data_IF_132595226318
#
_entry.id   IF_132595226318
#
_cell.length_a   1.000
_cell.length_b   1.000
_cell.length_c   1.000
_cell.angle_alpha   90.00
_cell.angle_beta   90.00
_cell.angle_gamma   90.00
#
_symmetry.space_group_name_H-M   'P 1'
#
loop_
_entity.id
_entity.type
_entity.pdbx_description
1 polymer ?
#
# COMPACT_ATOMS: atom_id res chain seq x y z
N UNK A 1 -23.40 -61.96 -40.05
CA UNK A 1 -22.18 -61.32 -39.64
C UNK A 1 -21.87 -62.08 -38.55
N UNK A 2 -20.83 -62.66 -39.39
CA UNK A 2 -19.85 -63.71 -38.34
C UNK A 2 -19.63 -62.96 -36.86
N UNK A 3 -20.28 -63.87 -35.98
CA UNK A 3 -20.16 -63.89 -34.35
C UNK A 3 -18.69 -63.98 -33.97
N UNK A 4 -18.28 -63.31 -32.90
CA UNK A 4 -16.66 -63.40 -33.00
C UNK A 4 -16.37 -65.00 -32.10
N UNK A 5 -15.64 -65.43 -32.29
CA UNK A 5 -15.30 -67.05 -31.55
C UNK A 5 -13.99 -66.74 -30.46
N UNK A 6 -14.37 -67.49 -29.33
CA UNK A 6 -13.38 -67.33 -28.30
C UNK A 6 -11.99 -67.39 -29.00
N UNK A 7 -10.72 -67.28 -28.56
CA UNK A 7 -9.30 -67.42 -28.88
C UNK A 7 -8.95 -69.10 -28.25
N UNK A 8 -9.71 -69.27 -27.01
CA UNK A 8 -9.49 -70.48 -26.32
C UNK A 8 -9.75 -71.60 -27.06
N UNK A 9 -11.08 -71.85 -26.43
CA UNK A 9 -12.08 -72.88 -27.09
C UNK A 9 -12.50 -72.80 -28.44
N UNK A 10 -12.48 -71.96 -29.17
CA UNK A 10 -13.59 -72.05 -30.56
C UNK A 10 -14.91 -71.54 -30.82
N UNK A 11 -15.65 -71.84 -29.72
CA UNK A 11 -16.89 -71.91 -29.63
C UNK A 11 -17.32 -70.49 -29.62
N UNK A 12 -18.65 -69.97 -30.11
CA UNK A 12 -19.00 -68.95 -30.29
C UNK A 12 -20.04 -68.54 -29.58
N UNK A 13 -19.75 -68.36 -28.15
CA UNK A 13 -20.54 -68.25 -27.04
C UNK A 13 -19.60 -67.17 -25.59
N UNK A 14 -19.49 -65.40 -26.58
CA UNK A 14 -19.22 -64.61 -26.00
C UNK A 14 -19.87 -63.90 -25.51
N UNK A 15 -19.60 -63.03 -24.40
CA UNK A 15 -20.56 -62.12 -23.82
C UNK A 15 -20.41 -60.94 -23.39
N UNK A 16 -21.11 -59.73 -23.08
CA UNK A 16 -19.92 -58.25 -23.08
C UNK A 16 -21.28 -58.41 -21.38
N UNK A 17 -20.12 -58.72 -20.38
CA UNK A 17 -21.08 -57.96 -19.14
C UNK A 17 -20.19 -56.98 -18.40
N UNK A 18 -20.26 -55.99 -17.70
CA UNK A 18 -19.77 -54.89 -16.89
C UNK A 18 -18.56 -54.39 -17.54
N UNK A 19 -18.14 -54.18 -18.78
CA UNK A 19 -17.10 -53.54 -19.40
C UNK A 19 -15.78 -54.79 -19.67
N UNK A 20 -16.10 -55.63 -19.47
CA UNK A 20 -15.69 -56.87 -20.24
C UNK A 20 -15.81 -58.12 -21.06
N UNK A 21 -15.25 -58.30 -22.03
CA UNK A 21 -15.81 -59.29 -22.93
C UNK A 21 -15.34 -60.79 -22.17
N UNK A 22 -16.31 -61.91 -21.99
CA UNK A 22 -16.12 -62.91 -21.02
C UNK A 22 -16.44 -64.02 -22.50
N UNK A 23 -15.63 -65.02 -22.55
CA UNK A 23 -16.22 -66.81 -22.62
C UNK A 23 -17.33 -67.40 -21.56
N UNK A 24 -18.06 -67.47 -22.01
CA UNK A 24 -19.48 -68.24 -20.93
C UNK A 24 -19.31 -69.89 -21.11
N UNK A 25 -18.08 -70.62 -21.68
CA UNK A 25 -18.02 -71.79 -21.75
C UNK A 25 -16.79 -72.17 -21.17
N UNK A 26 -15.40 -71.24 -21.38
CA UNK A 26 -14.22 -71.34 -20.99
C UNK A 26 -13.81 -70.45 -19.68
N UNK A 27 -14.58 -69.47 -19.69
CA UNK A 27 -14.48 -68.35 -18.96
C UNK A 27 -13.25 -67.32 -18.95
N UNK A 28 -12.58 -67.66 -20.03
CA UNK A 28 -11.73 -66.92 -20.80
C UNK A 28 -11.83 -65.21 -21.16
N UNK A 29 -11.52 -64.34 -20.69
CA UNK A 29 -11.80 -63.42 -20.61
C UNK A 29 -10.93 -62.47 -21.79
N UNK A 30 -11.36 -62.22 -22.88
CA UNK A 30 -10.75 -61.54 -24.41
C UNK A 30 -10.63 -59.83 -23.86
N UNK A 31 -9.14 -59.82 -24.43
CA UNK A 31 -8.41 -58.25 -23.88
C UNK A 31 -9.15 -57.19 -23.95
N UNK A 32 -8.49 -56.63 -22.96
CA UNK A 32 -9.24 -55.17 -22.29
C UNK A 32 -9.73 -54.23 -23.54
N UNK A 33 -11.19 -53.60 -23.35
CA UNK A 33 -11.78 -52.82 -23.96
C UNK A 33 -11.22 -51.87 -22.92
N UNK A 34 -10.29 -50.83 -23.52
CA UNK A 34 -9.60 -49.36 -22.59
C UNK A 34 -10.96 -48.57 -23.39
N UNK A 35 -11.90 -48.45 -22.51
CA UNK A 35 -13.18 -47.22 -22.65
C UNK A 35 -12.69 -45.98 -21.97
N UNK A 36 -12.34 -45.60 -22.91
CA UNK A 36 -12.06 -43.97 -22.48
C UNK A 36 -13.45 -43.14 -22.26
N UNK A 37 -13.78 -43.30 -20.75
CA UNK A 37 -14.84 -42.58 -20.15
C UNK A 37 -14.39 -41.31 -20.42
N UNK A 38 -15.17 -39.93 -21.26
CA UNK A 38 -14.71 -38.76 -21.39
C UNK A 38 -15.30 -38.09 -20.44
N UNK A 39 -14.52 -37.11 -19.61
CA UNK A 39 -14.70 -36.60 -18.63
C UNK A 39 -16.19 -35.68 -18.83
N UNK A 40 -17.48 -35.92 -18.58
CA UNK A 40 -18.62 -35.65 -18.45
C UNK A 40 -19.72 -36.15 -16.96
N UNK A 41 -19.73 -35.37 -16.13
CA UNK A 41 -20.75 -35.45 -15.34
C UNK A 41 -20.36 -36.40 -13.96
N UNK A 42 -19.39 -35.70 -12.93
CA UNK A 42 -19.43 -36.04 -11.60
C UNK A 42 -20.68 -35.40 -10.88
N UNK A 43 -21.92 -35.62 -10.74
CA UNK A 43 -22.56 -35.36 -10.02
C UNK A 43 -22.55 -36.34 -8.67
N UNK A 44 -22.57 -35.62 -7.39
CA UNK A 44 -22.49 -35.99 -5.72
C UNK A 44 -23.50 -37.24 -5.87
N UNK A 45 -23.23 -38.20 -5.58
CA UNK A 45 -23.10 -39.01 -4.44
C UNK A 45 -22.32 -40.09 -3.76
N UNK A 46 -21.77 -39.63 -2.80
CA UNK A 46 -20.68 -40.44 -2.09
C UNK A 46 -21.79 -41.53 -1.33
N UNK A 47 -21.87 -42.46 -1.23
CA UNK A 47 -22.09 -43.71 -1.10
C UNK A 47 -20.89 -44.89 -0.81
N UNK A 48 -21.08 -44.98 0.66
CA UNK A 48 -19.80 -45.94 1.29
C UNK A 48 -19.71 -46.90 0.73
N UNK A 49 -18.50 -47.54 0.30
CA UNK A 49 -18.46 -48.99 -0.39
C UNK A 49 -17.48 -49.58 0.98
N UNK A 50 -17.64 -50.03 1.56
CA UNK A 50 -16.79 -50.84 2.57
C UNK A 50 -16.88 -51.89 1.87
N UNK A 51 -15.05 -52.28 0.91
CA UNK A 51 -14.26 -53.31 1.17
C UNK A 51 -13.16 -53.31 1.78
N UNK A 52 -12.78 -54.16 2.26
CA UNK A 52 -12.03 -54.53 3.45
C UNK A 52 -10.20 -54.39 2.80
N UNK A 53 -9.40 -54.08 3.58
CA UNK A 53 -8.28 -53.34 3.77
C UNK A 53 -7.69 -53.70 5.06
N UNK A 54 -6.69 -54.26 5.51
CA UNK A 54 -6.29 -54.56 6.95
C UNK A 54 -5.97 -53.18 6.98
N UNK A 55 -6.26 -52.61 8.34
CA UNK A 55 -5.73 -51.69 9.06
C UNK A 55 -4.65 -51.82 9.98
N UNK A 56 -3.91 -51.38 9.59
CA UNK A 56 -3.11 -51.39 10.38
C UNK A 56 -2.73 -49.83 10.96
N UNK A 57 -3.01 -49.82 12.56
CA UNK A 57 -2.37 -48.57 12.93
C UNK A 57 -1.24 -48.11 13.48
N UNK A 58 -0.44 -48.27 12.43
CA UNK A 58 1.12 -47.29 12.53
C UNK A 58 0.85 -46.03 12.05
N UNK A 59 1.33 -45.58 13.58
CA UNK A 59 1.54 -43.89 13.45
C UNK A 59 1.92 -43.18 12.02
N UNK A 60 1.61 -42.05 11.60
CA UNK A 60 2.94 -41.48 10.71
C UNK A 60 2.79 -41.61 9.51
N UNK A 61 2.13 -40.92 8.86
CA UNK A 61 2.30 -41.07 7.85
C UNK A 61 1.47 -39.53 6.96
N UNK A 62 2.34 -38.47 7.71
CA UNK A 62 2.28 -37.27 7.01
C UNK A 62 3.61 -36.81 6.28
N UNK A 63 4.42 -37.42 6.22
CA UNK A 63 5.67 -36.88 5.49
C UNK A 63 6.02 -37.40 3.83
N UNK A 64 5.01 -38.31 3.79
CA UNK A 64 5.56 -39.20 2.33
C UNK A 64 4.99 -38.25 1.30
N UNK A 65 4.18 -37.29 1.04
CA UNK A 65 3.29 -36.37 0.05
C UNK A 65 4.72 -35.51 -0.67
N UNK A 66 6.12 -35.20 0.39
CA UNK A 66 6.73 -34.26 -0.31
C UNK A 66 7.80 -34.39 -0.85
N UNK A 67 7.70 -35.90 -1.99
CA UNK A 67 9.18 -37.04 -2.63
C UNK A 67 9.13 -36.46 -4.06
N UNK A 68 8.04 -35.55 -4.56
CA UNK A 68 8.00 -35.26 -5.87
C UNK A 68 7.95 -33.82 -5.79
N UNK A 69 9.21 -32.83 -6.10
CA UNK A 69 9.46 -32.15 -5.90
C UNK A 69 8.35 -31.09 -7.60
N UNK A 70 8.33 -31.59 -8.57
CA UNK A 70 7.02 -31.17 -9.29
C UNK A 70 5.75 -31.18 -8.55
N UNK A 71 5.18 -32.30 -8.11
CA UNK A 71 3.82 -32.53 -7.42
C UNK A 71 3.54 -31.24 -6.42
N UNK A 72 4.38 -31.14 -5.33
CA UNK A 72 4.93 -29.65 -4.60
C UNK A 72 4.08 -28.48 -5.13
N UNK A 73 5.55 -28.34 -6.29
CA UNK A 73 5.07 -27.13 -6.87
C UNK A 73 3.77 -26.93 -8.04
N UNK A 74 3.39 -27.90 -8.18
CA UNK A 74 2.03 -27.86 -9.07
C UNK A 74 0.80 -27.58 -7.90
N UNK A 75 1.09 -28.16 -6.75
CA UNK A 75 -0.01 -28.11 -5.66
C UNK A 75 0.17 -26.61 -5.14
N UNK A 76 1.00 -26.08 -4.75
CA UNK A 76 1.15 -24.55 -4.07
C UNK A 76 0.54 -23.53 -5.35
N UNK A 77 0.92 -24.05 -6.55
CA UNK A 77 0.35 -22.80 -7.40
C UNK A 77 -0.83 -22.88 -7.82
N UNK A 78 -1.48 -23.92 -7.96
CA UNK A 78 -2.93 -24.28 -7.33
C UNK A 78 -3.15 -23.40 -6.76
N UNK A 79 -3.35 -23.78 -5.27
CA UNK A 79 -3.85 -23.14 -4.19
C UNK A 79 -3.56 -21.53 -4.08
N UNK A 80 -2.35 -21.13 -4.46
CA UNK A 80 -2.07 -19.54 -4.45
C UNK A 80 -2.70 -19.26 -5.70
N UNK A 81 -3.62 -19.78 -6.73
CA UNK A 81 -3.86 -18.86 -8.03
C UNK A 81 -5.33 -19.21 -7.72
N UNK A 82 -5.91 -20.20 -6.76
CA UNK A 82 -7.30 -19.89 -6.72
C UNK A 82 -7.65 -18.96 -5.62
N UNK A 83 -6.68 -18.56 -4.68
CA UNK A 83 -6.76 -17.79 -3.59
C UNK A 83 -6.50 -16.21 -4.39
N UNK A 84 -5.56 -16.10 -5.67
CA UNK A 84 -5.84 -14.78 -6.36
C UNK A 84 -7.21 -14.85 -7.33
N UNK A 85 -7.86 -15.80 -7.58
CA UNK A 85 -8.90 -15.93 -8.01
C UNK A 85 -9.94 -15.56 -7.21
N UNK A 86 -10.08 -16.01 -5.76
CA UNK A 86 -11.02 -15.50 -4.71
C UNK A 86 -10.94 -14.28 -4.19
N UNK A 87 -9.71 -13.64 -4.31
CA UNK A 87 -9.77 -12.16 -3.92
C UNK A 87 -9.95 -11.30 -4.88
N UNK A 88 -9.94 -11.84 -6.55
CA UNK A 88 -10.35 -10.73 -7.72
C UNK A 88 -11.75 -10.71 -7.32
N UNK A 89 -12.26 -11.64 -7.40
CA UNK A 89 -13.96 -11.97 -7.05
C UNK A 89 -14.14 -11.23 -5.94
N UNK A 90 -13.98 -11.15 -4.79
CA UNK A 90 -14.16 -10.52 -3.68
C UNK A 90 -13.85 -8.71 -3.66
N UNK A 91 -13.14 -8.55 -4.83
CA UNK A 91 -12.67 -7.15 -4.87
C UNK A 91 -13.90 -6.67 -6.24
N UNK A 92 -14.32 -7.69 -6.70
CA UNK A 92 -15.77 -7.21 -7.91
C UNK A 92 -15.02 -7.31 -9.18
N UNK A 93 -13.36 -7.17 -9.64
CA UNK A 93 -13.05 -6.90 -10.95
C UNK A 93 -13.86 -7.69 -11.89
N UNK A 94 -14.38 -7.13 -12.67
CA UNK A 94 -15.33 -7.27 -13.85
C UNK A 94 -15.17 -8.10 -14.82
N UNK A 95 -13.52 -7.79 -15.35
CA UNK A 95 -12.76 -8.14 -16.32
C UNK A 95 -11.98 -9.52 -16.16
N UNK A 96 -12.65 -10.68 -15.94
CA UNK A 96 -12.07 -11.73 -16.54
C UNK A 96 -10.76 -11.94 -16.79
N UNK A 97 -9.84 -11.18 -17.93
CA UNK A 97 -8.84 -10.98 -18.06
C UNK A 97 -7.96 -10.61 -17.18
N UNK A 98 -7.79 -9.56 -16.22
CA UNK A 98 -7.06 -9.13 -15.32
C UNK A 98 -7.01 -10.28 -14.26
N UNK A 99 -7.64 -11.46 -14.01
CA UNK A 99 -7.91 -12.88 -13.20
C UNK A 99 -6.76 -13.35 -13.68
N UNK A 100 -7.00 -13.74 -14.87
CA UNK A 100 -5.53 -14.26 -15.35
C UNK A 100 -4.44 -14.07 -15.00
N UNK A 101 -3.97 -12.87 -15.74
CA UNK A 101 -2.95 -11.43 -15.67
C UNK A 101 -2.42 -11.69 -14.08
N UNK A 102 -3.22 -11.30 -13.66
CA UNK A 102 -2.87 -11.47 -12.04
C UNK A 102 -2.03 -12.85 -11.73
N UNK A 103 -2.52 -14.14 -12.12
CA UNK A 103 -2.03 -15.41 -11.88
C UNK A 103 -0.87 -15.53 -12.20
N UNK A 104 -1.01 -14.84 -13.76
CA UNK A 104 0.24 -15.02 -14.49
C UNK A 104 1.64 -14.64 -14.07
N UNK A 105 1.51 -13.13 -13.70
CA UNK A 105 2.47 -12.34 -12.65
C UNK A 105 2.71 -13.32 -11.39
N UNK A 106 2.12 -13.84 -10.63
CA UNK A 106 2.40 -14.87 -9.68
C UNK A 106 3.13 -15.84 -10.12
N UNK A 107 2.93 -16.87 -11.09
CA UNK A 107 3.19 -17.70 -11.72
C UNK A 107 5.00 -17.30 -12.27
N UNK A 108 5.05 -16.26 -12.77
CA UNK A 108 6.24 -15.99 -13.08
C UNK A 108 7.43 -15.39 -11.86
N UNK A 109 6.47 -15.01 -10.56
CA UNK A 109 7.26 -14.77 -10.02
C UNK A 109 8.13 -15.98 -9.15
N UNK A 110 6.57 -17.41 -9.03
CA UNK A 110 6.93 -18.15 -8.25
C UNK A 110 8.48 -18.90 -8.97
N UNK A 111 8.58 -18.84 -10.29
CA UNK A 111 9.74 -19.25 -10.57
C UNK A 111 11.06 -19.01 -10.23
N UNK A 112 11.19 -17.84 -9.75
CA UNK A 112 12.47 -17.01 -8.83
C UNK A 112 12.38 -17.96 -7.69
N UNK A 113 13.63 -18.73 -7.32
CA UNK A 113 14.33 -19.15 -6.35
C UNK A 113 13.75 -18.39 -4.61
N UNK A 114 14.01 -16.90 -4.56
CA UNK A 114 13.70 -16.39 -3.89
C UNK A 114 12.29 -15.97 -3.09
N UNK A 115 11.38 -16.05 -4.20
CA UNK A 115 9.97 -16.41 -4.00
C UNK A 115 9.19 -17.81 -3.58
N UNK A 116 9.81 -18.51 -4.34
CA UNK A 116 9.69 -20.04 -4.33
C UNK A 116 9.57 -20.18 -2.75
N UNK A 117 10.89 -20.20 -2.04
CA UNK A 117 10.88 -20.56 -0.65
C UNK A 117 10.55 -19.71 0.47
N UNK A 118 9.56 -18.58 -0.01
CA UNK A 118 8.84 -17.78 1.16
C UNK A 118 8.33 -18.60 2.06
N UNK A 119 7.59 -18.38 3.53
CA UNK A 119 7.16 -18.08 4.33
C UNK A 119 5.60 -18.19 4.06
N UNK A 120 4.70 -19.35 4.12
CA UNK A 120 3.44 -18.77 4.12
C UNK A 120 2.57 -17.21 3.76
N UNK A 121 3.06 -16.53 5.10
CA UNK A 121 2.60 -15.02 4.57
C UNK A 121 3.02 -14.40 3.99
N UNK A 122 4.37 -14.25 3.46
CA UNK A 122 4.71 -13.48 2.07
C UNK A 122 4.26 -14.06 1.09
N UNK A 123 4.18 -15.56 1.19
CA UNK A 123 3.33 -15.61 -0.46
C UNK A 123 1.81 -15.17 -0.46
N UNK A 124 1.21 -14.87 0.62
CA UNK A 124 -0.41 -14.49 0.46
C UNK A 124 0.31 -12.88 0.25
N UNK A 125 0.66 -12.59 1.15
CA UNK A 125 1.38 -10.93 0.62
C UNK A 125 1.53 -10.80 -1.05
N UNK A 126 2.40 -11.75 -1.51
CA UNK A 126 2.86 -11.84 -2.89
C UNK A 126 1.88 -12.13 -3.64
N UNK A 127 0.81 -13.19 -3.40
CA UNK A 127 -0.52 -12.95 -4.13
C UNK A 127 -1.17 -11.72 -4.14
N UNK A 128 -1.54 -11.04 -2.97
CA UNK A 128 -2.28 -9.50 -3.40
C UNK A 128 -1.53 -8.25 -4.06
N UNK A 129 0.10 -8.51 -4.02
CA UNK A 129 0.46 -7.77 -4.79
C UNK A 129 0.53 -7.75 -6.24
N UNK A 130 0.61 -8.80 -6.52
CA UNK A 130 -0.06 -9.66 -8.00
C UNK A 130 -0.87 -8.94 -8.82
N UNK A 131 -2.01 -9.07 -7.75
CA UNK A 131 -3.98 -8.51 -7.83
C UNK A 131 -3.34 -6.75 -7.97
N UNK A 132 -3.06 -6.33 -6.82
CA UNK A 132 -2.33 -5.12 -7.06
C UNK A 132 -1.85 -4.36 -8.35
N UNK A 133 -0.62 -5.32 -8.45
CA UNK A 133 0.14 -4.86 -9.80
C UNK A 133 -0.73 -4.86 -10.96
N UNK A 134 -1.57 -6.07 -11.43
CA UNK A 134 -2.58 -6.05 -12.46
C UNK A 134 -3.57 -4.55 -12.34
N UNK A 135 -4.42 -4.28 -11.04
CA UNK A 135 -5.33 -3.36 -10.67
C UNK A 135 -4.74 -2.11 -11.57
N UNK A 136 -3.21 -1.60 -11.79
CA UNK A 136 -2.34 -0.63 -11.72
C UNK A 136 -2.39 -0.75 -13.01
N UNK A 137 -1.84 -2.00 -14.16
CA UNK A 137 -1.65 -1.87 -15.36
C UNK A 137 -2.58 -1.76 -16.03
N UNK A 138 -3.98 -1.72 -15.61
CA UNK A 138 -5.52 -1.36 -16.33
C UNK A 138 -5.82 0.06 -15.56
N UNK A 139 -5.02 0.71 -14.65
CA UNK A 139 -5.47 2.18 -14.37
C UNK A 139 -6.65 2.11 -13.29
N UNK A 140 -6.97 0.97 -12.68
CA UNK A 140 -7.83 0.86 -12.01
C UNK A 140 -7.15 1.35 -10.85
N UNK A 141 -8.13 2.67 -9.78
CA UNK A 141 -7.23 3.18 -8.84
C UNK A 141 -7.72 3.07 -7.57
N UNK A 142 -7.03 1.63 -7.61
CA UNK A 142 -6.96 0.32 -6.19
C UNK A 142 -5.82 1.29 -5.44
N UNK A 143 -5.96 1.73 -4.10
CA UNK A 143 -5.20 1.81 -3.03
C UNK A 143 -3.95 0.66 -1.66
N UNK A 144 -3.23 0.36 -1.80
CA UNK A 144 -2.54 -0.10 -1.08
C UNK A 144 -3.42 -0.70 0.39
N UNK A 145 -4.03 0.94 0.69
CA UNK A 145 -4.67 0.46 2.20
C UNK A 145 -6.27 -0.60 2.15
N UNK A 146 -6.94 0.10 0.64
CA UNK A 146 -7.87 -1.06 1.05
C UNK A 146 -7.69 -2.13 0.64
N UNK A 147 -6.61 -2.88 0.05
CA UNK A 147 -6.02 -4.56 -0.21
C UNK A 147 -5.68 -4.72 1.59
N UNK A 148 -4.86 -4.08 2.27
CA UNK A 148 -5.05 -4.42 3.21
C UNK A 148 -6.32 -4.46 4.27
N UNK A 149 -7.00 -3.74 4.08
CA UNK A 149 -8.44 -4.09 5.03
C UNK A 149 -9.15 -5.39 4.62
N UNK A 150 -9.18 -5.64 3.23
CA UNK A 150 -9.80 -7.27 2.86
C UNK A 150 -9.42 -8.22 3.10
N UNK A 151 -7.64 -8.41 2.67
CA UNK A 151 -6.75 -9.09 3.37
C UNK A 151 -6.08 -9.67 4.60
N UNK A 152 -6.09 -8.80 5.19
CA UNK A 152 -5.68 -8.64 6.47
C UNK A 152 -4.22 -8.87 6.95
N UNK A 153 -3.91 -8.56 5.79
CA UNK A 153 -2.25 -8.40 5.48
C UNK A 153 -1.03 -7.07 5.87
N UNK A 154 -0.29 -7.28 6.81
CA UNK A 154 0.36 -5.93 7.61
C UNK A 154 1.03 -5.37 5.90
N UNK A 155 0.53 -3.80 5.89
CA UNK A 155 0.87 -2.97 4.97
C UNK A 155 2.42 -2.73 4.28
N UNK A 156 3.09 -3.01 5.67
CA UNK A 156 5.00 -2.46 5.98
C UNK A 156 4.94 -4.39 4.54
N UNK A 157 4.66 -5.01 5.41
CA UNK A 157 5.15 -6.80 4.09
C UNK A 157 4.62 -6.61 2.78
N UNK A 158 3.17 -6.03 2.70
CA UNK A 158 2.96 -5.79 1.28
C UNK A 158 3.71 -4.80 0.50
N UNK A 159 3.69 -3.29 1.00
CA UNK A 159 4.62 -2.65 0.26
C UNK A 159 5.84 -3.38 -0.12
N UNK A 160 6.59 -4.01 0.73
CA UNK A 160 8.40 -4.29 0.70
C UNK A 160 8.30 -5.46 -0.46
N UNK A 161 7.13 -6.69 -0.23
CA UNK A 161 7.06 -7.68 -1.29
C UNK A 161 6.61 -7.08 -2.87
N UNK A 162 5.45 -5.86 -3.13
CA UNK A 162 5.37 -5.44 -3.98
C UNK A 162 6.01 -4.60 -4.57
N UNK A 163 7.07 -4.02 -3.92
CA UNK A 163 8.38 -3.13 -4.76
C UNK A 163 9.69 -4.22 -5.28
N UNK A 164 9.71 -5.35 -4.45
CA UNK A 164 10.45 -6.73 -4.98
C UNK A 164 10.17 -7.30 -6.09
N UNK A 165 8.61 -7.46 -6.38
CA UNK A 165 8.44 -8.07 -7.07
C UNK A 165 8.25 -7.41 -8.61
N UNK A 166 8.29 -5.61 -8.32
CA UNK A 166 8.35 -4.71 -9.42
C UNK A 166 9.51 -4.62 -10.35
N UNK A 167 10.60 -5.02 -8.92
CA UNK A 167 12.22 -4.66 -9.44
C UNK A 167 12.42 -6.09 -9.91
N UNK A 168 11.65 -7.17 -9.41
CA UNK A 168 12.63 -8.34 -10.28
C UNK A 168 12.00 -8.88 -11.66
N UNK A 169 10.19 -7.81 -11.37
CA UNK A 169 10.29 -8.86 -12.92
C UNK A 169 10.21 -7.81 -13.82
N UNK A 170 10.48 -6.63 -13.65
CA UNK A 170 10.76 -5.55 -14.47
C UNK A 170 9.84 -4.95 -14.68
N UNK A 171 8.53 -4.57 -14.15
CA UNK A 171 7.36 -4.07 -14.85
C UNK A 171 7.47 -3.19 -14.63
N UNK A 172 6.92 -1.88 -15.53
CA UNK A 172 6.73 -0.40 -15.67
C UNK A 172 5.00 -0.45 -14.82
N UNK A 173 4.68 0.37 -13.89
CA UNK A 173 3.89 0.61 -13.37
C UNK A 173 3.72 2.49 -13.52
N UNK A 174 3.01 2.91 -13.54
CA UNK A 174 2.50 4.56 -13.49
C UNK A 174 1.42 4.36 -12.61
N UNK A 175 2.04 5.98 -12.13
CA UNK A 175 1.43 6.52 -10.51
C UNK A 175 -0.23 6.75 -10.79
N UNK A 176 -1.15 6.28 -9.11
CA UNK A 176 -2.06 6.81 -9.52
C UNK A 176 -2.00 8.07 -9.42
N UNK A 177 -3.42 8.16 -10.66
CA UNK A 177 -3.97 9.67 -10.96
C UNK A 177 -4.52 10.11 -9.96
N UNK A 178 -4.68 11.40 -9.24
CA UNK A 178 -5.04 11.51 -7.85
C UNK A 178 -6.47 11.91 -7.92
N UNK A 179 -6.66 12.20 -9.29
CA UNK A 179 -7.67 12.73 -9.72
C UNK A 179 -9.30 11.02 -10.56
N UNK A 180 -8.76 10.36 -9.73
CA UNK A 180 -9.59 8.88 -9.99
C UNK A 180 -9.92 8.84 -8.72
N UNK A 181 -9.10 9.14 -7.88
CA UNK A 181 -8.56 8.35 -6.78
C UNK A 181 -9.93 8.73 -5.68
N UNK A 182 -9.74 10.40 -5.75
CA UNK A 182 -10.82 11.30 -5.07
C UNK A 182 -12.61 10.79 -5.11
N UNK A 183 -13.13 10.64 -5.86
CA UNK A 183 -14.34 10.21 -6.06
C UNK A 183 -14.73 8.73 -4.74
N UNK A 184 -13.86 7.61 -4.76
CA UNK A 184 -13.73 6.87 -4.16
C UNK A 184 -13.42 7.05 -2.60
N UNK A 185 -12.85 7.86 -2.53
CA UNK A 185 -12.06 8.28 -0.95
C UNK A 185 -13.39 8.96 -0.44
N UNK A 186 -14.14 9.52 -0.96
CA UNK A 186 -15.17 10.84 -0.85
C UNK A 186 -16.59 9.46 -0.76
N UNK A 187 -16.80 8.75 -1.46
CA UNK A 187 -17.59 7.63 -1.30
C UNK A 187 -17.59 6.96 0.46
N UNK A 188 -16.41 6.23 0.48
CA UNK A 188 -15.79 6.03 1.48
C UNK A 188 -16.15 6.73 2.78
N UNK A 189 -16.00 8.09 2.60
CA UNK A 189 -16.07 8.75 4.00
C UNK A 189 -17.87 9.00 3.85
N UNK A 190 -18.37 8.90 3.32
CA UNK A 190 -20.05 8.96 2.97
C UNK A 190 -20.29 10.32 2.31
N UNK A 191 -19.86 11.11 1.66
CA UNK A 191 -19.76 12.17 0.35
C UNK A 191 -20.43 11.46 -0.86
N UNK A 192 -22.34 11.55 -1.09
CA UNK A 192 -22.90 11.02 -2.31
C UNK A 192 -23.20 12.34 -3.32
N UNK A 193 -22.64 13.14 -3.07
CA UNK A 193 -23.29 14.84 -3.83
C UNK A 193 -22.27 14.51 -5.00
N UNK A 194 -22.61 14.39 -6.18
CA UNK A 194 -21.70 14.64 -7.04
C UNK A 194 -21.20 16.24 -7.25
N UNK A 195 -22.02 16.83 -6.58
CA UNK A 195 -21.64 18.50 -6.98
C UNK A 195 -19.97 19.07 -5.57
N UNK A 196 -20.23 17.84 -4.73
CA UNK A 196 -19.11 18.42 -3.72
C UNK A 196 -17.86 17.21 -4.68
N UNK A 197 -18.11 16.65 -5.46
CA UNK A 197 -17.28 15.88 -5.82
C UNK A 197 -16.37 16.62 -6.86
N UNK A 198 -16.63 16.89 -7.54
CA UNK A 198 -16.91 17.79 -9.17
C UNK A 198 -16.01 18.81 -8.70
N UNK A 199 -16.24 19.89 -7.62
CA UNK A 199 -15.86 20.78 -6.83
C UNK A 199 -14.56 20.77 -6.13
N UNK A 200 -14.62 19.63 -5.27
CA UNK A 200 -12.91 18.85 -5.06
C UNK A 200 -11.83 18.44 -5.74
N UNK A 201 -12.95 18.20 -7.52
CA UNK A 201 -11.31 17.97 -8.09
C UNK A 201 -10.96 18.78 -8.29
N UNK A 202 -11.33 20.05 -8.85
CA UNK A 202 -11.14 21.64 -8.86
C UNK A 202 -10.02 21.73 -7.79
N UNK A 203 -10.45 22.01 -7.03
CA UNK A 203 -9.42 22.67 -5.74
C UNK A 203 -8.22 21.33 -5.60
N UNK A 204 -8.63 20.47 -5.98
CA UNK A 204 -7.30 19.14 -5.52
C UNK A 204 -6.29 19.19 -7.20
N UNK A 205 -7.24 19.81 -7.87
CA UNK A 205 -6.20 20.49 -9.01
C UNK A 205 -5.32 21.48 -8.79
N UNK A 206 -5.77 22.41 -8.58
CA UNK A 206 -5.02 23.45 -8.00
C UNK A 206 -4.39 23.41 -6.62
N UNK A 207 -4.66 22.77 -5.97
CA UNK A 207 -3.59 21.84 -4.80
C UNK A 207 -2.26 21.05 -5.27
N UNK A 208 -2.66 20.33 -6.41
CA UNK A 208 -1.67 19.82 -7.44
C UNK A 208 -0.48 20.56 -7.94
N UNK A 209 -0.97 21.77 -8.14
CA UNK A 209 -0.21 23.08 -9.29
C UNK A 209 0.56 23.79 -8.14
N UNK A 210 -0.11 23.80 -6.39
CA UNK A 210 0.75 24.53 -5.65
C UNK A 210 1.71 23.58 -4.64
N UNK A 211 1.76 22.36 -5.13
CA UNK A 211 3.10 21.67 -4.75
C UNK A 211 2.58 20.64 -3.33
N UNK A 212 1.07 20.81 -3.00
CA UNK A 212 0.47 20.66 -1.82
C UNK A 212 0.33 18.97 -1.78
N UNK A 213 0.60 18.04 -2.65
CA UNK A 213 0.15 17.16 -2.89
C UNK A 213 1.61 16.25 -2.40
N UNK A 214 2.88 16.70 -2.47
CA UNK A 214 3.80 16.50 -2.54
C UNK A 214 4.38 15.51 -1.40
N UNK A 215 4.45 14.34 -1.59
CA UNK A 215 4.96 13.65 0.32
C UNK A 215 4.09 13.50 1.41
N UNK A 216 2.93 13.53 0.82
CA UNK A 216 1.62 13.90 2.25
C UNK A 216 0.36 12.93 2.15
N UNK A 217 0.29 12.86 3.00
CA UNK A 217 -1.46 11.75 2.86
C UNK A 217 -2.50 12.26 2.32
N UNK A 218 -2.88 11.86 1.03
CA UNK A 218 -3.39 12.40 -0.25
C UNK A 218 -5.13 12.55 0.81
N UNK A 219 -5.37 11.29 1.25
CA UNK A 219 -6.98 11.59 2.10
C UNK A 219 -7.17 12.61 3.06
N UNK A 220 -6.39 13.13 3.82
CA UNK A 220 -6.18 14.47 4.44
C UNK A 220 -6.58 15.61 3.46
N UNK A 221 -5.93 15.52 2.20
CA UNK A 221 -6.02 16.77 1.62
C UNK A 221 -7.38 16.98 0.60
N UNK A 222 -7.66 15.23 0.23
CA UNK A 222 -8.78 15.45 -0.13
C UNK A 222 -10.41 15.77 0.74
N UNK A 223 -10.23 15.41 2.03
CA UNK A 223 -11.65 15.50 3.06
C UNK A 223 -11.46 17.24 3.07
N UNK A 224 -9.97 17.71 3.32
CA UNK A 224 -9.97 19.40 3.28
C UNK A 224 -10.74 19.69 2.75
N UNK A 225 -9.86 19.42 1.08
CA UNK A 225 -10.24 20.20 -0.43
C UNK A 225 -12.03 19.94 0.18
N UNK A 226 -12.64 18.98 0.14
CA UNK A 226 -14.10 18.39 -0.17
C UNK A 226 -14.93 19.48 1.06
N UNK A 227 -14.46 19.86 2.18
CA UNK A 227 -14.75 20.51 3.43
C UNK A 227 -14.85 22.18 2.67
N UNK A 228 -13.81 22.58 1.96
CA UNK A 228 -13.74 23.84 1.45
C UNK A 228 -14.79 23.69 0.39
N UNK A 229 -15.26 22.90 -0.31
CA UNK A 229 -16.30 22.73 -1.62
C UNK A 229 -17.89 23.09 -0.86
N UNK A 230 -17.74 21.77 -0.06
CA UNK A 230 -19.11 22.19 0.75
C UNK A 230 -19.08 23.38 1.67
N UNK A 231 -18.08 24.44 1.99
CA UNK A 231 -18.23 25.31 2.65
C UNK A 231 -18.91 26.72 1.50
N UNK A 232 -18.32 26.15 0.10
CA UNK A 232 -18.38 27.48 -1.07
C UNK A 232 -19.60 26.92 -1.78
N UNK A 233 -19.99 26.29 -1.95
CA UNK A 233 -21.33 25.05 -2.73
C UNK A 233 -22.71 25.59 -2.31
N UNK A 234 -22.66 26.02 -0.73
CA UNK A 234 -23.92 26.04 0.06
C UNK A 234 -23.75 27.66 0.97
N UNK A 235 -24.47 28.48 0.62
CA UNK A 235 -24.41 29.97 1.48
C UNK A 235 -24.11 29.83 3.05
N UNK A 236 -25.42 28.54 3.97
CA UNK A 236 -25.33 28.61 5.05
C UNK A 236 -24.04 27.96 5.65
N UNK A 237 -23.38 27.12 4.61
CA UNK A 237 -22.12 26.64 5.25
C UNK A 237 -21.11 27.13 5.40
N UNK A 238 -20.89 28.62 5.19
CA UNK A 238 -19.48 29.45 5.30
C UNK A 238 -19.08 30.00 6.56
N UNK A 239 -19.92 29.78 7.21
CA UNK A 239 -19.86 30.01 9.33
C UNK A 239 -19.05 28.64 9.68
N UNK A 240 -19.91 27.24 9.25
CA UNK A 240 -19.34 26.80 9.24
C UNK A 240 -18.15 26.18 10.05
N UNK A 241 -17.48 24.54 11.05
CA UNK A 241 -16.03 24.91 11.24
C UNK A 241 -16.17 23.38 10.86
N UNK A 242 -14.90 23.09 10.52
CA UNK A 242 -14.43 21.45 10.22
C UNK A 242 -15.06 20.60 11.01
N UNK A 243 -15.32 20.70 12.52
CA UNK A 243 -15.92 19.76 13.66
C UNK A 243 -17.31 19.84 13.07
N UNK A 244 -18.09 20.43 12.29
CA UNK A 244 -19.06 20.74 12.21
C UNK A 244 -19.37 20.07 10.55
N UNK A 245 -18.36 20.03 9.62
CA UNK A 245 -18.71 19.47 8.56
C UNK A 245 -18.58 17.95 8.95
N UNK A 246 -17.80 17.31 9.72
CA UNK A 246 -17.31 16.23 9.98
C UNK A 246 -18.82 15.32 10.77
N UNK A 247 -19.53 16.05 11.15
CA UNK A 247 -20.89 15.81 11.63
C UNK A 247 -21.86 15.83 10.91
N UNK A 248 -22.08 16.62 10.00
CA UNK A 248 -23.47 17.00 9.20
C UNK A 248 -23.12 16.13 7.83
N UNK A 249 -21.92 15.98 7.12
CA UNK A 249 -21.85 15.48 6.02
C UNK A 249 -20.80 13.68 6.35
N UNK A 250 -20.05 13.88 7.16
CA UNK A 250 -19.40 12.58 7.37
C UNK A 250 -19.90 11.39 8.49
N UNK A 251 -20.59 11.89 9.17
CA UNK A 251 -20.96 11.32 10.54
C UNK A 251 -20.03 10.92 11.30
N UNK A 252 -18.63 11.60 11.12
CA UNK A 252 -17.55 11.12 12.02
C UNK A 252 -16.53 12.12 12.53
N UNK A 253 -15.68 11.95 13.21
CA UNK A 253 -14.99 12.47 13.78
C UNK A 253 -13.31 13.19 12.58
N UNK A 254 -13.82 14.33 12.45
CA UNK A 254 -12.88 14.63 11.56
C UNK A 254 -10.74 14.18 12.02
N UNK A 255 -10.17 14.14 11.41
CA UNK A 255 -8.60 13.73 12.32
C UNK A 255 -7.69 15.11 11.76
N UNK A 256 -7.41 15.33 12.66
CA UNK A 256 -6.06 16.69 13.04
C UNK A 256 -5.52 17.10 11.86
N UNK A 257 -4.93 15.86 11.36
CA UNK A 257 -4.49 16.03 9.92
C UNK A 257 -5.19 17.09 8.89
N UNK A 258 -6.34 16.41 8.81
CA UNK A 258 -7.57 17.20 7.62
C UNK A 258 -7.58 18.59 8.34
N UNK A 259 -7.35 18.98 9.18
CA UNK A 259 -7.58 20.79 10.03
C UNK A 259 -6.35 21.29 9.60
N UNK A 260 -5.59 20.87 9.63
CA UNK A 260 -3.65 21.16 8.80
C UNK A 260 -3.90 21.48 8.01
N UNK A 261 -4.29 20.44 6.41
CA UNK A 261 -4.14 20.69 5.48
C UNK A 261 -5.62 21.92 5.12
N UNK A 262 -6.10 21.95 5.44
CA UNK A 262 -7.59 22.90 5.26
C UNK A 262 -6.66 24.08 5.88
N UNK A 263 -6.32 24.51 6.93
CA UNK A 263 -5.59 26.02 6.94
C UNK A 263 -4.60 26.34 6.19
N UNK A 264 -3.46 25.25 5.68
CA UNK A 264 -2.83 25.23 4.65
C UNK A 264 -3.51 25.62 3.39
N UNK A 265 -4.28 25.12 2.95
CA UNK A 265 -5.37 25.75 1.63
C UNK A 265 -6.06 26.61 1.49
N UNK A 266 -6.52 26.91 2.71
CA UNK A 266 -7.42 28.14 2.57
C UNK A 266 -6.25 29.66 3.06
N UNK A 267 -5.47 29.24 3.59
CA UNK A 267 -4.09 30.83 4.05
C UNK A 267 -3.25 30.45 2.27
N UNK A 268 -3.06 30.01 1.79
CA UNK A 268 -2.59 30.53 0.14
C UNK A 268 -3.80 30.68 -0.73
N UNK A 269 -5.41 30.36 -0.60
CA UNK A 269 -6.72 30.62 -1.83
C UNK A 269 -6.31 32.08 -0.79
N UNK A 270 -6.59 32.25 0.57
CA UNK A 270 -6.52 33.68 0.88
C UNK A 270 -5.33 34.40 0.20
N UNK A 271 -4.49 34.09 0.25
CA UNK A 271 -3.32 34.56 -0.69
C UNK A 271 -3.59 35.07 -2.13
N UNK A 272 -4.26 33.63 -2.75
CA UNK A 272 -4.49 34.07 -4.21
C UNK A 272 -5.32 35.02 -4.35
N UNK A 273 -6.37 35.61 -3.62
CA UNK A 273 -7.55 36.35 -3.93
C UNK A 273 -7.22 37.92 -3.78
N UNK A 274 -5.93 37.97 -2.51
CA UNK A 274 -5.15 39.40 -2.54
C UNK A 274 -4.46 39.79 -3.54
N UNK A 275 -4.16 39.30 -4.87
CA UNK A 275 -3.41 39.27 -5.95
C UNK A 275 -4.42 39.81 -7.08
N UNK A 276 -6.20 39.37 -6.74
CA UNK A 276 -7.17 39.97 -7.69
C UNK A 276 -7.59 41.31 -7.51
N UNK A 277 -7.43 42.08 -8.84
CA UNK A 277 -7.50 43.52 -9.19
C UNK A 277 -8.37 44.04 -8.41
N UNK A 278 -10.14 43.13 -8.44
CA UNK A 278 -10.78 43.79 -8.19
C UNK A 278 -11.21 43.58 -6.84
N UNK A 279 -10.63 42.70 -6.28
CA UNK A 279 -10.80 42.09 -4.60
C UNK A 279 -10.45 43.70 -3.78
N UNK A 280 -11.16 44.19 -3.06
CA UNK A 280 -10.82 45.37 -2.23
C UNK A 280 -10.04 45.04 -1.15
N UNK A 281 -9.35 45.36 -0.03
CA UNK A 281 -8.83 45.10 0.81
C UNK A 281 -9.58 44.75 2.24
N UNK A 282 -10.52 45.83 1.95
CA UNK A 282 -11.71 45.94 3.17
C UNK A 282 -12.48 44.71 3.00
N UNK A 283 -12.88 44.33 1.63
CA UNK A 283 -13.89 42.87 1.28
C UNK A 283 -13.30 41.65 1.95
N UNK A 284 -11.84 41.42 2.04
CA UNK A 284 -10.71 40.74 2.92
C UNK A 284 -10.61 40.40 4.71
N UNK A 285 -11.47 41.71 5.35
CA UNK A 285 -10.82 41.60 6.69
C UNK A 285 -11.63 40.47 7.21
N UNK A 286 -12.83 40.11 6.85
CA UNK A 286 -13.08 38.78 7.32
C UNK A 286 -12.94 37.67 7.13
N UNK A 287 -13.00 36.62 7.85
CA UNK A 287 -11.91 34.92 7.50
C UNK A 287 -12.84 34.38 6.60
N UNK A 288 -13.91 34.62 5.98
CA UNK A 288 -14.66 33.95 5.17
C UNK A 288 -14.69 34.27 4.01
N UNK A 289 -14.78 35.88 4.06
CA UNK A 289 -15.10 36.26 2.36
C UNK A 289 -14.07 36.05 1.53
N UNK A 290 -13.41 34.87 1.48
CA UNK A 290 -12.46 34.65 0.11
C UNK A 290 -12.85 33.01 -0.24
N UNK A 291 -14.27 32.50 0.42
CA UNK A 291 -15.14 31.59 -0.30
C UNK A 291 -15.69 32.22 -1.51
N UNK A 292 -16.25 33.99 -1.51
CA UNK A 292 -16.70 34.21 -2.25
C UNK A 292 -16.21 34.13 -3.93
N UNK A 293 -14.90 34.03 -3.92
CA UNK A 293 -13.89 34.24 -5.11
C UNK A 293 -13.66 33.21 -5.38
N UNK A 294 -13.70 32.01 -4.34
CA UNK A 294 -13.01 30.51 -4.99
C UNK A 294 -13.08 30.63 -6.78
N UNK A 295 -14.85 30.58 -7.04
CA UNK A 295 -14.95 30.19 -8.24
C UNK A 295 -14.04 30.81 -9.30
N UNK A 296 -13.60 32.19 -8.88
CA UNK A 296 -12.94 33.47 -9.77
C UNK A 296 -11.47 32.69 -9.87
N UNK A 297 -10.91 31.81 -8.92
CA UNK A 297 -9.55 31.82 -8.41
C UNK A 297 -9.54 30.60 -9.34
N UNK A 298 -9.98 29.53 -9.14
CA UNK A 298 -10.44 27.98 -10.13
C UNK A 298 -10.56 28.46 -11.62
N UNK A 299 -11.37 29.30 -12.17
CA UNK A 299 -10.95 30.07 -13.17
C UNK A 299 -9.93 30.57 -14.02
N UNK A 300 -8.99 31.40 -12.95
CA UNK A 300 -8.38 32.18 -13.09
C UNK A 300 -7.06 31.71 -12.83
N UNK A 301 -6.70 30.47 -12.39
CA UNK A 301 -5.49 29.71 -11.64
C UNK A 301 -4.34 29.62 -12.46
N UNK A 302 -4.42 29.79 -13.70
CA UNK A 302 -2.85 29.65 -14.38
C UNK A 302 -2.23 31.45 -14.46
N UNK A 303 -3.43 31.97 -14.46
CA UNK A 303 -2.85 33.64 -14.56
C UNK A 303 -2.14 33.77 -12.83
N UNK A 304 -2.77 33.50 -12.49
CA UNK A 304 -2.80 33.75 -11.01
C UNK A 304 -1.40 33.05 -10.79
N UNK A 305 -1.23 31.74 -11.21
CA UNK A 305 0.19 30.83 -10.86
C UNK A 305 1.40 31.66 -11.43
N UNK A 306 1.00 32.25 -12.42
CA UNK A 306 2.18 32.82 -12.79
C UNK A 306 2.54 33.88 -12.20
N UNK A 307 2.07 34.83 -11.71
CA UNK A 307 2.17 35.99 -10.84
C UNK A 307 2.90 35.69 -9.40
N UNK A 308 2.89 34.19 -9.05
CA UNK A 308 3.50 33.57 -7.66
C UNK A 308 4.43 33.19 -7.90
N UNK A 309 4.96 32.11 -9.16
CA UNK A 309 6.13 32.08 -9.57
C UNK A 309 7.74 32.93 -9.56
N UNK A 310 8.13 32.73 -9.31
CA UNK A 310 9.55 33.82 -9.03
C UNK A 310 10.18 34.00 -10.88
N UNK A 311 10.34 35.25 -11.35
CA UNK A 311 10.68 35.52 -12.55
C UNK A 311 11.80 34.60 -12.82
N UNK A 312 11.97 33.89 -14.10
CA UNK A 312 12.69 33.36 -14.61
C UNK A 312 14.69 33.48 -14.64
N UNK A 313 14.37 35.27 -14.12
CA UNK A 313 16.00 35.25 -14.59
C UNK A 313 16.91 35.65 -12.99
N UNK A 314 16.01 34.47 -11.57
CA UNK A 314 16.79 35.01 -10.78
C UNK A 314 16.88 33.70 -10.41
N UNK A 315 18.74 33.61 -10.78
CA UNK A 315 19.58 32.35 -10.35
C UNK A 315 20.44 32.42 -8.74
N UNK A 316 20.06 33.72 -8.26
CA UNK A 316 20.48 33.38 -7.00
C UNK A 316 18.68 33.99 -5.68
N UNK A 317 19.29 32.95 -4.15
CA UNK A 317 18.31 32.87 -3.77
C UNK A 317 18.09 34.49 -3.25
N UNK A 318 19.25 35.34 -3.44
CA UNK A 318 19.56 36.12 -2.27
C UNK A 318 19.05 37.97 -3.09
N UNK A 319 18.88 37.84 -4.20
CA UNK A 319 17.97 38.93 -5.33
C UNK A 319 16.79 38.97 -4.70
N UNK A 320 15.94 37.78 -3.79
CA UNK A 320 14.50 37.60 -3.38
C UNK A 320 14.16 38.45 -2.18
N UNK A 321 15.34 38.91 -1.55
CA UNK A 321 15.13 39.75 -0.29
C UNK A 321 14.87 41.06 -0.17
N UNK A 322 15.02 41.59 -1.32
CA UNK A 322 14.91 43.34 -1.62
C UNK A 322 13.42 43.39 -2.85
N UNK A 323 12.74 42.85 -2.82
CA UNK A 323 11.35 43.03 -3.17
C UNK A 323 10.10 42.94 -1.78
N UNK A 324 10.43 43.95 -1.17
CA UNK A 324 9.60 43.92 -0.10
C UNK A 324 7.28 43.70 -0.81
N UNK A 325 7.18 43.04 -0.38
CA UNK A 325 5.56 42.72 -0.79
C UNK A 325 5.45 41.47 -2.04
N UNK A 326 6.48 40.91 -2.54
CA UNK A 326 6.05 40.10 -3.48
C UNK A 326 6.06 38.75 -2.85
N UNK A 327 4.98 38.14 -2.48
CA UNK A 327 4.77 36.41 -1.91
C UNK A 327 5.20 35.59 -3.16
N UNK A 328 6.52 35.30 -3.21
CA UNK A 328 7.04 33.91 -3.80
C UNK A 328 6.63 32.50 -3.62
N UNK A 329 5.81 31.84 -4.05
CA UNK A 329 5.27 30.60 -3.45
C UNK A 329 6.25 29.41 -4.16
N UNK A 330 7.17 29.27 -2.83
CA UNK A 330 7.84 28.27 -2.48
C UNK A 330 7.46 27.03 -1.95
N UNK A 331 7.75 25.42 -3.00
CA UNK A 331 7.49 24.59 -2.74
C UNK A 331 7.44 24.03 -1.05
N UNK A 332 6.11 23.49 -0.49
CA UNK A 332 6.31 23.63 1.08
C UNK A 332 8.06 22.34 1.93
N UNK A 333 8.72 22.16 0.92
CA UNK A 333 9.83 21.77 1.42
C UNK A 333 10.97 23.00 1.16
N UNK A 334 11.11 24.01 0.70
CA UNK A 334 11.84 25.07 1.25
C UNK A 334 11.43 25.73 1.52
N UNK A 335 10.13 26.03 2.18
CA UNK A 335 9.71 27.13 3.03
C UNK A 335 10.41 26.96 4.56
N UNK A 336 10.85 25.82 4.55
CA UNK A 336 11.91 25.38 6.00
C UNK A 336 13.29 26.33 5.69
N UNK A 337 13.64 26.27 4.60
CA UNK A 337 14.83 26.97 4.57
C UNK A 337 15.35 28.53 4.59
N UNK A 338 14.26 28.84 4.18
CA UNK A 338 14.10 30.47 3.85
C UNK A 338 14.04 31.02 5.57
N UNK A 339 12.75 29.83 6.34
CA UNK A 339 12.88 30.89 7.86
C UNK A 339 13.96 30.83 8.70
N UNK A 340 15.25 30.27 8.33
CA UNK A 340 16.91 30.23 8.81
C UNK A 340 17.61 31.25 8.71
N UNK A 341 17.45 31.80 7.81
CA UNK A 341 18.53 33.22 6.88
C UNK A 341 17.69 34.58 7.42
N UNK A 342 16.78 34.84 7.91
CA UNK A 342 16.82 35.65 8.88
C UNK A 342 17.91 36.23 10.01
N UNK A 343 18.68 36.95 9.13
CA UNK A 343 19.95 37.34 9.97
C UNK A 343 19.20 38.93 11.04
N UNK A 344 18.77 38.72 12.33
CA UNK A 344 18.59 39.21 13.04
C UNK A 344 19.61 39.88 14.02
N UNK A 345 19.47 41.36 13.55
CA UNK A 345 21.10 42.23 14.15
C UNK A 345 20.52 42.06 15.65
N UNK A 346 21.12 41.89 16.84
CA UNK A 346 21.14 41.91 18.05
C UNK A 346 20.80 43.40 18.84
N UNK A 347 19.12 43.39 18.53
CA UNK A 347 18.61 44.29 19.46
C UNK A 347 18.28 43.60 21.04
N UNK A 348 18.98 44.15 22.13
CA UNK A 348 18.87 44.06 23.20
C UNK A 348 17.09 43.92 23.63
N UNK A 349 16.94 42.84 24.84
CA UNK A 349 15.80 43.00 25.64
C UNK A 349 14.29 42.44 25.41
N UNK A 350 14.41 41.28 25.24
CA UNK A 350 13.60 40.83 26.40
C UNK A 350 12.37 39.11 26.22
N UNK A 351 12.61 38.51 27.35
CA UNK A 351 12.00 37.08 26.73
C UNK A 351 10.58 37.25 26.81
N UNK A 352 10.25 36.40 25.79
CA UNK A 352 8.72 35.51 25.90
C UNK A 352 9.20 34.23 24.89
N UNK A 353 9.14 32.65 26.01
CA UNK A 353 9.30 32.02 25.18
C UNK A 353 8.48 31.40 24.26
N UNK A 354 8.59 30.57 22.88
CA UNK A 354 7.57 29.85 22.39
C UNK A 354 8.29 28.84 21.79
N UNK A 355 7.91 27.99 21.96
CA UNK A 355 8.80 26.54 21.67
C UNK A 355 9.28 26.23 20.37
N UNK A 356 9.91 26.46 19.68
CA UNK A 356 10.96 25.38 18.80
C UNK A 356 11.72 24.46 19.16
N UNK A 357 10.94 23.08 18.26
CA UNK A 357 11.92 22.07 17.47
C UNK A 357 12.33 22.33 17.09
N UNK A 358 13.82 22.25 17.49
CA UNK A 358 15.35 22.76 16.53
C UNK A 358 16.27 22.17 17.11
N UNK A 359 16.01 21.18 17.84
CA UNK A 359 17.60 20.16 17.80
C UNK A 359 18.68 19.98 16.85
N UNK A 360 18.90 21.18 16.24
CA UNK A 360 20.09 20.03 15.22
C UNK A 360 21.27 20.35 16.06
N UNK A 361 21.80 18.98 16.34
CA UNK A 361 23.06 19.33 16.88
C UNK A 361 24.08 19.15 15.57
N UNK A 362 24.89 20.48 15.94
CA UNK A 362 25.64 20.92 15.16
C UNK A 362 27.31 19.59 15.21
N UNK A 363 27.18 18.67 14.55
CA UNK A 363 28.31 17.84 14.92
C UNK A 363 28.55 17.90 13.78
N UNK A 364 29.97 18.62 13.59
CA UNK A 364 31.05 18.74 12.73
C UNK A 364 31.66 17.40 12.29
N UNK A 365 31.20 17.15 10.83
CA UNK A 365 32.09 15.92 10.24
C UNK A 365 33.28 15.80 9.98
N UNK A 366 34.00 17.11 10.21
CA UNK A 366 35.49 17.44 9.87
C UNK A 366 36.11 16.83 11.12
N UNK A 367 36.06 15.19 11.07
CA UNK A 367 36.96 15.01 12.33
C UNK A 367 38.26 14.10 11.38
N UNK A 368 39.37 14.41 11.31
CA UNK A 368 40.50 13.34 10.83
C UNK A 368 40.15 12.14 11.22
N UNK A 369 40.56 10.92 10.01
CA UNK A 369 40.31 9.71 10.75
C UNK A 369 41.84 8.92 11.20
N UNK A 370 41.64 8.97 12.51
CA UNK A 370 42.65 8.34 13.74
C UNK A 370 43.12 7.22 13.28
N UNK A 371 44.27 7.31 12.98
CA UNK A 371 45.19 5.63 13.02
C UNK A 371 45.43 5.13 14.27
N UNK A 372 45.71 3.70 14.35
CA UNK A 372 45.82 2.90 15.62
C UNK A 372 47.23 3.34 16.42
N UNK A 373 47.99 4.22 15.69
CA UNK A 373 48.89 5.05 16.33
C UNK A 373 48.28 6.29 17.10
N UNK A 374 47.64 6.68 17.03
CA UNK A 374 46.89 7.69 17.80
C UNK A 374 46.25 7.48 18.71
N UNK A 375 46.08 6.20 19.38
CA UNK A 375 45.19 5.70 20.72
C UNK A 375 46.39 5.85 21.28
N UNK A 376 46.42 6.18 22.61
CA UNK A 376 47.54 5.48 23.05
C UNK A 376 47.11 4.60 24.35
N UNK A 377 48.02 3.75 24.90
CA UNK A 377 47.33 2.29 25.62
C UNK A 377 46.62 2.80 26.86
N UNK A 378 47.00 3.98 27.36
CA UNK A 378 46.10 4.87 28.51
C UNK A 378 44.60 5.07 28.24
N UNK A 379 44.46 5.36 26.96
CA UNK A 379 42.45 5.38 26.78
C UNK A 379 42.39 3.91 26.26
N UNK A 380 42.87 2.60 26.09
CA UNK A 380 42.77 1.68 26.14
C UNK A 380 42.47 1.15 27.28
N UNK A 381 42.93 1.29 28.22
CA UNK A 381 42.93 1.14 29.62
C UNK A 381 41.48 1.57 30.17
N UNK A 382 40.73 2.64 29.90
CA UNK A 382 39.72 3.08 30.38
C UNK A 382 38.48 2.22 29.59
N UNK A 383 38.72 1.28 28.61
CA UNK A 383 37.80 0.32 28.85
C UNK A 383 37.96 -1.43 28.59
N UNK A 384 38.88 -1.26 29.50
CA UNK A 384 39.43 -2.54 30.05
C UNK A 384 38.87 -1.99 31.61
N UNK A 385 38.02 -3.25 32.45
CA UNK A 385 37.25 -2.98 33.78
C UNK A 385 38.42 -3.73 34.69
N UNK A 386 38.72 -2.66 35.41
CA UNK A 386 39.97 -3.05 36.60
C UNK A 386 39.34 -4.02 37.26
N UNK A 387 40.26 -4.75 38.39
CA UNK A 387 40.58 -6.40 38.47
C UNK A 387 39.46 -6.08 39.94
N UNK A 388 39.49 -5.28 40.32
CA UNK A 388 38.06 -4.76 41.39
C UNK A 388 36.59 -4.79 40.64
N UNK A 389 36.17 -4.04 39.68
CA UNK A 389 35.53 -4.22 39.19
C UNK A 389 34.91 -5.57 38.56
N UNK A 390 35.85 -5.91 37.85
CA UNK A 390 35.35 -7.60 37.75
C UNK A 390 35.19 -8.44 39.05
N UNK A 391 35.75 -8.29 39.26
CA UNK A 391 35.80 -9.62 41.00
C UNK A 391 33.69 -8.57 41.68
N UNK A 392 33.76 -7.75 41.58
CA UNK A 392 32.08 -7.26 42.02
C UNK A 392 31.24 -7.89 40.92
N UNK A 393 31.48 -7.77 39.36
CA UNK A 393 30.76 -8.23 38.46
C UNK A 393 30.40 -9.46 38.67
N UNK A 394 31.41 -10.56 38.84
CA UNK A 394 31.55 -11.89 39.37
C UNK A 394 30.67 -12.29 40.67
N UNK A 395 30.64 -11.12 41.65
CA UNK A 395 29.40 -11.66 42.61
C UNK A 395 28.68 -11.21 42.55
N UNK A 396 28.25 -10.22 41.77
CA UNK A 396 26.74 -9.88 41.71
C UNK A 396 25.89 -11.00 40.71
N UNK A 397 26.86 -11.47 40.13
CA UNK A 397 26.44 -12.45 38.89
C UNK A 397 26.00 -13.74 39.63
N UNK A 398 26.64 -14.32 40.58
CA UNK A 398 26.90 -15.28 41.92
C UNK A 398 25.35 -15.18 42.45
N UNK A 399 25.46 -14.03 42.79
CA UNK A 399 23.56 -13.49 43.93
C UNK A 399 22.85 -13.48 42.64
N UNK A 400 23.13 -13.63 41.54
CA UNK A 400 21.64 -13.24 40.27
C UNK A 400 21.44 -14.49 40.20
N UNK A 401 22.49 -15.52 40.11
CA UNK A 401 21.84 -16.58 39.58
C UNK A 401 21.08 -17.58 40.60
N UNK A 402 21.91 -17.45 41.89
CA UNK A 402 21.13 -17.87 43.13
C UNK A 402 19.43 -17.28 43.30
N UNK A 403 19.24 -16.00 43.13
CA UNK A 403 17.80 -15.21 43.18
C UNK A 403 17.07 -16.28 41.94
N UNK A 404 17.72 -16.58 40.89
CA UNK A 404 17.20 -17.29 39.85
C UNK A 404 16.82 -19.12 39.93
N UNK A 405 17.41 -19.28 41.30
CA UNK A 405 17.65 -21.02 41.60
C UNK A 405 16.06 -20.77 42.82
N UNK A 406 16.13 -19.34 43.38
CA UNK A 406 15.08 -19.89 44.31
C UNK A 406 13.79 -19.18 43.92
N UNK A 407 13.51 -18.65 42.23
CA UNK A 407 12.12 -18.31 42.31
C UNK A 407 11.51 -19.26 41.21
#
# INVERSE_FOLDING_TARGET
>A
MEGEKCKNCGEAAVVADEGQVVCTNCGQVQEDATVFVTEGDFHEHSQSCHAGGSFNPTFGKQDYRLANSNTYYRSVLHKWTKYIQKLCESMQIANKQMHIEAGDIFKRAFKISRFKNMMKERKKAMCVSCVYITCRLHEWPIMIINLVGITDTPRELLMTINRELIQELKIKIDTVSIEDYIPTCLKENGVTDDRWTAKTLEVMSLAKELWLTIGRHIDALILASCCIAWQTSTPENHKKSIPQFGRSLLNKKVPDLVKKRHKELTNIIKKMVSKVPWVSKTILSKSWSWMFFLDDILKYKNSLLSHLEPPEDCDDIDDIENQENDFILLPPAYEASVRKRKFEQPSIEEENFTLKSGHETSESMNNPELSEKDIPDSELGHYIRTPKEIRLVKELAVIADINYENS
#
